data_IF_180057248514
#
_entry.id   IF_180057248514
#
_cell.length_a   1.000
_cell.length_b   1.000
_cell.length_c   1.000
_cell.angle_alpha   90.00
_cell.angle_beta   90.00
_cell.angle_gamma   90.00
#
_symmetry.space_group_name_H-M   'P 1'
#
loop_
_entity.id
_entity.type
_entity.pdbx_description
1 polymer ?
#
# COMPACT_ATOMS: atom_id res chain seq x y z
N UNK A 1 -3.20 6.08 -30.94
CA UNK A 1 -4.39 6.81 -30.78
C UNK A 1 -5.97 6.54 -31.06
N UNK A 2 -6.28 6.16 -32.34
CA UNK A 2 -7.16 5.89 -32.80
C UNK A 2 -8.31 4.86 -31.79
N UNK A 3 -7.83 3.75 -31.52
CA UNK A 3 -8.39 3.10 -30.41
C UNK A 3 -8.09 2.91 -28.79
N UNK A 4 -7.61 4.50 -28.27
CA UNK A 4 -7.16 4.00 -27.14
C UNK A 4 -8.04 5.41 -26.56
N UNK A 5 -8.94 4.74 -25.40
CA UNK A 5 -10.09 5.59 -25.02
C UNK A 5 -9.26 6.84 -23.93
N UNK A 6 -10.26 8.18 -24.15
CA UNK A 6 -9.94 9.31 -23.75
C UNK A 6 -9.42 9.38 -22.36
N UNK A 7 -9.87 8.67 -20.96
CA UNK A 7 -9.17 8.46 -20.21
C UNK A 7 -8.02 7.89 -20.13
N UNK A 8 -6.64 7.82 -20.84
CA UNK A 8 -5.71 7.24 -20.96
C UNK A 8 -5.27 8.23 -21.69
N UNK A 9 -5.85 9.14 -22.41
CA UNK A 9 -5.12 10.41 -23.00
C UNK A 9 -4.16 11.27 -22.09
N UNK A 10 -2.77 11.76 -21.75
CA UNK A 10 -1.73 11.91 -20.86
C UNK A 10 -1.58 13.42 -21.52
N UNK A 11 -1.36 14.41 -20.82
CA UNK A 11 -0.99 15.44 -21.62
C UNK A 11 0.60 15.76 -21.24
N UNK A 12 1.67 15.33 -22.16
CA UNK A 12 3.01 16.00 -21.98
C UNK A 12 3.29 16.77 -21.08
N UNK A 13 4.20 16.71 -19.69
CA UNK A 13 4.44 17.29 -18.90
C UNK A 13 5.86 17.07 -18.16
N UNK A 14 7.13 18.40 -18.34
CA UNK A 14 8.22 18.27 -17.90
C UNK A 14 8.07 18.73 -16.29
N UNK A 15 8.76 17.91 -15.37
CA UNK A 15 8.84 19.01 -13.90
C UNK A 15 9.54 20.45 -14.76
N UNK A 16 8.88 21.40 -13.82
CA UNK A 16 9.75 22.73 -14.13
C UNK A 16 10.80 22.79 -12.69
N UNK A 17 11.79 22.35 -12.80
CA UNK A 17 13.27 22.31 -11.63
C UNK A 17 13.90 21.06 -11.96
N UNK A 18 15.29 20.77 -11.81
CA UNK A 18 15.90 20.10 -11.43
C UNK A 18 15.54 18.90 -10.09
N UNK A 19 15.95 17.46 -11.02
CA UNK A 19 16.91 17.24 -11.62
C UNK A 19 16.97 16.80 -12.65
N UNK A 20 15.53 16.81 -13.67
CA UNK A 20 15.19 16.25 -15.03
C UNK A 20 15.74 17.92 -15.90
N UNK A 21 16.98 17.31 -16.74
CA UNK A 21 17.40 18.24 -17.76
C UNK A 21 16.19 18.81 -18.52
N UNK A 22 15.86 19.95 -18.85
CA UNK A 22 14.91 20.52 -20.02
C UNK A 22 15.29 20.16 -20.94
N UNK A 23 14.46 19.33 -22.09
CA UNK A 23 14.56 19.26 -23.62
C UNK A 23 15.64 20.42 -23.54
N UNK A 24 16.43 20.47 -24.88
CA UNK A 24 17.34 21.54 -25.40
C UNK A 24 16.60 22.42 -25.78
N UNK A 25 15.24 22.72 -25.70
CA UNK A 25 14.27 23.64 -26.44
C UNK A 25 14.35 24.67 -24.98
N UNK A 26 14.55 25.92 -25.24
CA UNK A 26 14.38 27.19 -24.78
C UNK A 26 12.70 27.13 -24.44
N UNK A 27 12.08 28.09 -23.07
CA UNK A 27 10.82 28.07 -23.23
C UNK A 27 10.43 29.16 -23.65
N UNK A 28 11.33 30.05 -24.32
CA UNK A 28 10.19 31.23 -25.20
C UNK A 28 10.50 31.11 -26.18
N UNK A 29 10.18 29.78 -27.23
CA UNK A 29 10.00 29.67 -28.46
C UNK A 29 8.61 28.83 -29.46
N UNK A 30 7.92 28.73 -28.30
CA UNK A 30 6.48 28.05 -28.46
C UNK A 30 5.59 28.65 -28.60
N UNK A 31 4.98 28.87 -29.44
CA UNK A 31 3.62 29.33 -29.88
C UNK A 31 2.33 29.05 -29.19
N UNK A 32 2.24 27.89 -28.61
CA UNK A 32 0.87 27.01 -27.39
C UNK A 32 1.87 26.18 -27.28
N UNK A 33 0.94 25.70 -26.18
CA UNK A 33 1.70 24.49 -24.80
C UNK A 33 1.50 23.14 -25.59
N UNK A 34 0.04 23.09 -26.61
CA UNK A 34 0.25 21.80 -27.98
C UNK A 34 1.52 21.53 -28.46
N UNK A 35 2.23 23.02 -29.10
CA UNK A 35 3.73 22.58 -30.10
C UNK A 35 4.72 22.50 -28.96
N UNK A 36 4.50 22.92 -27.40
CA UNK A 36 5.58 22.69 -26.86
C UNK A 36 5.47 21.20 -26.49
N UNK A 37 4.65 20.83 -26.04
CA UNK A 37 4.29 19.12 -26.05
C UNK A 37 4.64 18.11 -26.70
N UNK A 38 4.84 18.44 -27.85
CA UNK A 38 4.93 17.87 -28.86
C UNK A 38 5.98 17.90 -29.54
N UNK A 39 6.89 18.79 -29.22
CA UNK A 39 8.17 18.97 -29.96
C UNK A 39 9.18 18.37 -28.74
N UNK A 40 8.78 18.69 -27.22
CA UNK A 40 9.64 18.10 -26.32
C UNK A 40 9.14 16.08 -26.15
N UNK A 41 8.35 15.81 -26.83
CA UNK A 41 8.27 14.59 -26.74
C UNK A 41 8.62 13.86 -28.47
N UNK A 42 8.48 14.40 -28.81
CA UNK A 42 9.01 13.99 -30.42
C UNK A 42 10.43 14.42 -30.50
N UNK A 43 11.34 15.15 -29.43
CA UNK A 43 12.59 15.22 -29.88
C UNK A 43 13.16 13.39 -30.03
N UNK A 44 13.85 13.62 -31.04
CA UNK A 44 13.87 12.19 -32.23
C UNK A 44 15.21 11.35 -31.05
N UNK A 45 16.00 11.70 -29.69
CA UNK A 45 16.93 10.93 -28.86
C UNK A 45 15.65 10.68 -27.89
N UNK A 46 15.27 11.57 -26.76
CA UNK A 46 13.85 11.31 -26.31
C UNK A 46 12.78 9.69 -26.76
N UNK A 47 12.39 10.27 -28.26
CA UNK A 47 11.44 9.32 -28.74
C UNK A 47 11.99 7.80 -29.09
N UNK A 48 13.26 7.75 -29.26
CA UNK A 48 13.82 6.12 -29.40
C UNK A 48 14.26 5.50 -27.89
N UNK A 49 14.61 6.62 -27.34
CA UNK A 49 14.59 6.27 -25.76
C UNK A 49 13.36 5.36 -24.92
N UNK A 50 12.32 6.50 -25.57
CA UNK A 50 11.13 6.28 -24.63
C UNK A 50 9.81 4.94 -25.36
N UNK A 51 10.37 4.31 -26.58
CA UNK A 51 10.29 3.28 -27.33
C UNK A 51 10.84 2.02 -26.99
N UNK A 52 11.88 2.14 -26.89
CA UNK A 52 13.17 1.50 -26.15
C UNK A 52 12.81 0.96 -24.65
N UNK A 53 13.17 2.21 -24.13
CA UNK A 53 12.73 1.81 -22.18
C UNK A 53 11.61 1.66 -21.72
N UNK A 54 10.45 2.61 -22.36
CA UNK A 54 9.62 2.82 -21.68
C UNK A 54 7.95 2.48 -22.06
N UNK A 55 8.49 1.10 -23.08
CA UNK A 55 6.93 0.40 -23.44
C UNK A 55 7.53 -0.94 -22.86
N UNK A 56 6.26 -1.99 -22.44
CA UNK A 56 6.37 -2.90 -22.22
C UNK A 56 4.82 -3.64 -22.81
N UNK A 57 5.05 -5.03 -22.71
CA UNK A 57 3.32 -5.60 -22.89
C UNK A 57 3.63 -5.87 -21.18
N UNK A 58 2.22 -5.92 -21.11
CA UNK A 58 2.04 -6.52 -19.70
C UNK A 58 0.50 -7.25 -20.38
N UNK A 59 0.64 -9.18 -20.27
CA UNK A 59 -0.16 -9.73 -20.29
C UNK A 59 -0.75 -9.48 -21.50
N UNK A 60 0.19 -9.15 -22.50
CA UNK A 60 0.12 -8.79 -24.17
C UNK A 60 -0.73 -7.47 -24.03
N UNK A 61 -0.87 -6.50 -23.29
CA UNK A 61 -1.93 -5.54 -23.44
C UNK A 61 -0.33 -4.16 -23.60
N UNK A 62 -0.02 -3.40 -24.37
CA UNK A 62 0.65 -2.80 -24.83
C UNK A 62 0.76 -1.65 -23.64
N UNK A 63 1.69 -1.16 -22.66
CA UNK A 63 1.64 -0.11 -22.06
C UNK A 63 3.13 0.80 -22.41
N UNK A 64 2.64 2.32 -21.95
CA UNK A 64 3.69 2.80 -22.09
C UNK A 64 3.95 4.03 -20.85
N UNK A 65 4.50 4.26 -20.57
CA UNK A 65 4.70 5.30 -19.33
C UNK A 65 3.92 6.18 -19.13
N UNK A 66 3.38 6.77 -18.41
CA UNK A 66 3.00 8.23 -18.00
C UNK A 66 4.28 8.93 -17.87
N UNK A 67 3.59 10.51 -17.97
CA UNK A 67 5.00 11.60 -17.64
C UNK A 67 5.42 11.71 -16.24
N UNK A 68 4.35 11.43 -15.30
CA UNK A 68 5.56 10.70 -14.01
C UNK A 68 6.40 9.72 -13.63
N UNK A 69 6.07 8.79 -14.51
CA UNK A 69 6.89 7.45 -14.50
C UNK A 69 8.03 7.65 -14.99
N UNK A 70 7.50 7.81 -16.26
CA UNK A 70 9.32 8.37 -17.37
C UNK A 70 10.06 9.38 -16.30
N UNK A 71 9.90 10.52 -15.68
CA UNK A 71 10.48 11.04 -15.23
C UNK A 71 10.69 10.51 -13.40
N UNK A 72 10.41 10.14 -13.25
CA UNK A 72 10.92 9.38 -11.93
C UNK A 72 11.70 8.32 -11.99
N UNK A 73 11.90 7.84 -13.39
CA UNK A 73 12.74 6.53 -13.91
C UNK A 73 14.08 7.30 -14.33
N UNK A 74 13.63 8.35 -14.94
CA UNK A 74 14.75 9.64 -15.53
C UNK A 74 15.88 9.92 -14.37
N UNK A 75 15.05 10.66 -13.33
CA UNK A 75 15.45 11.39 -11.75
C UNK A 75 16.12 9.78 -11.13
N UNK A 76 15.91 8.91 -11.14
CA UNK A 76 16.25 7.64 -10.56
C UNK A 76 17.94 7.21 -11.14
N UNK A 77 18.03 7.44 -12.64
CA UNK A 77 19.14 7.20 -13.28
C UNK A 77 20.51 7.61 -12.98
N UNK A 78 21.00 9.15 -12.55
CA UNK A 78 22.09 9.76 -11.83
C UNK A 78 22.02 9.38 -10.37
N UNK A 79 21.13 8.83 -9.34
CA UNK A 79 21.22 7.79 -8.27
C UNK A 79 21.53 7.07 -8.34
N UNK A 80 21.02 6.23 -9.08
CA UNK A 80 21.44 5.01 -9.50
C UNK A 80 22.91 4.70 -9.20
N UNK A 81 23.79 5.51 -10.51
CA UNK A 81 25.36 5.42 -11.40
C UNK A 81 25.89 5.66 -10.21
N UNK A 82 25.13 7.06 -9.52
CA UNK A 82 26.50 7.36 -7.54
C UNK A 82 25.82 6.86 -6.28
N UNK A 83 25.11 5.34 -6.93
CA UNK A 83 24.14 4.51 -5.50
C UNK A 83 24.01 5.44 -4.71
N UNK A 84 23.11 6.45 -4.91
CA UNK A 84 22.76 7.26 -3.71
C UNK A 84 21.09 6.89 -3.69
N UNK A 85 20.99 6.31 -2.59
CA UNK A 85 19.27 6.26 -1.82
C UNK A 85 18.43 7.05 -2.05
N UNK A 86 17.39 7.11 -2.63
CA UNK A 86 16.23 7.76 -2.06
C UNK A 86 14.84 7.70 -2.13
N UNK A 87 13.59 8.73 -2.17
CA UNK A 87 11.95 7.99 -2.05
C UNK A 87 11.67 8.53 -3.23
N UNK A 88 10.71 7.43 -4.08
CA UNK A 88 9.72 8.26 -5.13
C UNK A 88 8.54 7.88 -4.31
N UNK A 89 8.29 9.36 -4.28
CA UNK A 89 6.98 9.47 -3.53
C UNK A 89 5.56 9.96 -4.82
N UNK A 90 5.09 8.54 -5.56
CA UNK A 90 3.77 9.08 -6.08
C UNK A 90 2.84 8.20 -5.39
N UNK A 91 1.48 8.87 -5.63
CA UNK A 91 0.04 9.04 -5.11
C UNK A 91 -0.23 7.64 -5.41
N UNK A 92 -1.52 6.85 -4.74
CA UNK A 92 -1.77 5.47 -4.76
C UNK A 92 -2.77 5.66 -5.82
N UNK A 93 -2.45 4.47 -6.85
CA UNK A 93 -2.82 4.70 -7.89
C UNK A 93 -2.33 5.24 -8.95
N UNK A 94 -1.40 5.83 -8.87
CA UNK A 94 -0.19 6.62 -10.06
C UNK A 94 0.43 5.57 -11.28
N UNK A 95 0.22 4.06 -10.63
CA UNK A 95 1.53 3.13 -11.73
C UNK A 95 2.43 3.02 -10.36
N UNK A 96 3.01 3.42 -9.38
CA UNK A 96 4.43 2.43 -8.99
C UNK A 96 4.75 1.32 -9.01
N UNK A 97 4.08 0.25 -9.25
CA UNK A 97 4.30 -1.10 -9.88
C UNK A 97 5.22 -1.01 -11.20
N UNK A 98 4.41 -0.43 -12.13
CA UNK A 98 4.94 -0.20 -13.85
C UNK A 98 6.40 0.60 -13.72
N UNK A 99 6.41 1.33 -12.74
CA UNK A 99 7.87 2.45 -12.35
C UNK A 99 8.72 1.78 -11.98
N UNK A 100 8.54 1.14 -10.95
CA UNK A 100 9.74 -0.62 -10.42
C UNK A 100 10.21 -0.82 -11.41
N UNK A 101 9.39 -1.66 -12.56
CA UNK A 101 9.83 -2.10 -13.69
C UNK A 101 10.39 -1.72 -14.52
N UNK A 102 9.92 -0.49 -14.79
CA UNK A 102 10.81 0.67 -16.36
C UNK A 102 12.13 0.73 -15.39
N UNK A 103 12.17 1.30 -13.82
CA UNK A 103 13.54 1.50 -13.15
C UNK A 103 14.42 -0.15 -12.97
N UNK A 104 13.85 -1.48 -12.68
CA UNK A 104 14.73 -2.53 -12.86
C UNK A 104 15.38 -3.07 -14.19
N UNK A 105 14.58 -2.65 -15.15
CA UNK A 105 15.12 -3.20 -16.60
C UNK A 105 16.31 -2.30 -16.92
N UNK A 106 16.19 -0.81 -16.63
CA UNK A 106 17.09 0.20 -16.92
C UNK A 106 18.01 0.19 -15.93
N UNK A 107 18.36 -0.62 -14.52
CA UNK A 107 19.35 -0.51 -13.50
C UNK A 107 19.99 -2.08 -14.88
N UNK A 108 18.96 -3.12 -14.82
CA UNK A 108 19.95 -4.35 -15.27
C UNK A 108 20.76 -4.51 -16.74
N UNK A 109 20.33 -3.30 -17.34
CA UNK A 109 20.76 -2.62 -18.97
C UNK A 109 22.01 -2.06 -18.72
N UNK A 110 21.60 -1.23 -17.85
CA UNK A 110 22.89 -0.31 -17.73
C UNK A 110 23.82 -0.51 -16.52
N UNK A 111 23.88 -0.83 -15.89
CA UNK A 111 24.49 -1.75 -14.68
C UNK A 111 25.39 -3.09 -15.06
N UNK A 112 26.80 -3.18 -14.99
CA UNK A 112 26.94 -4.53 -14.65
C UNK A 112 26.89 -5.53 -13.54
N UNK A 113 26.64 -6.68 -13.50
CA UNK A 113 26.10 -7.55 -12.40
C UNK A 113 24.78 -6.98 -11.51
N UNK A 114 23.91 -6.31 -12.41
CA UNK A 114 23.05 -5.64 -11.21
C UNK A 114 21.84 -6.81 -10.89
N UNK A 115 21.66 -6.81 -9.11
CA UNK A 115 20.64 -7.34 -8.97
C UNK A 115 19.45 -6.45 -8.69
N UNK A 116 18.01 -6.71 -8.32
CA UNK A 116 17.15 -5.90 -7.90
C UNK A 116 16.24 -7.01 -6.76
N UNK A 117 16.41 -5.90 -5.61
CA UNK A 117 15.33 -6.78 -4.40
C UNK A 117 14.84 -6.27 -4.20
N UNK A 118 13.11 -6.76 -4.88
CA UNK A 118 11.82 -6.14 -3.97
C UNK A 118 11.31 -6.44 -2.91
N UNK A 119 10.97 -5.59 -1.63
CA UNK A 119 10.52 -6.00 -0.60
C UNK A 119 9.23 -5.34 -0.55
N UNK A 120 8.23 -6.32 0.03
CA UNK A 120 7.03 -5.65 0.02
C UNK A 120 6.49 -5.97 1.42
N UNK A 121 5.72 -4.98 1.79
CA UNK A 121 4.86 -5.44 2.95
C UNK A 121 3.29 -6.46 3.29
N UNK A 122 3.00 -6.74 1.90
CA UNK A 122 1.89 -7.40 1.64
C UNK A 122 1.79 -8.46 0.60
N UNK A 123 1.11 -9.84 1.27
CA UNK A 123 1.20 -11.18 0.00
C UNK A 123 0.30 -10.72 -1.61
N UNK A 124 -0.44 -9.71 -1.37
CA UNK A 124 -1.30 -9.77 -2.33
C UNK A 124 -0.34 -8.76 -3.26
N UNK A 125 0.24 -7.61 -2.65
CA UNK A 125 0.97 -6.64 -3.21
C UNK A 125 2.48 -7.78 -4.14
N UNK A 126 2.90 -8.45 -3.08
CA UNK A 126 3.69 -8.94 -4.01
C UNK A 126 3.50 -9.57 -4.99
N UNK A 127 2.38 -10.97 -4.62
CA UNK A 127 1.89 -11.54 -5.85
C UNK A 127 1.52 -10.69 -7.23
N UNK A 128 0.93 -9.38 -7.06
CA UNK A 128 0.78 -8.33 -8.05
C UNK A 128 2.08 -7.81 -8.54
N UNK A 129 3.26 -7.52 -7.85
CA UNK A 129 4.38 -7.26 -8.25
C UNK A 129 4.92 -8.96 -8.88
N UNK A 130 5.23 -9.39 -8.64
CA UNK A 130 5.67 -10.88 -9.26
C UNK A 130 4.63 -10.89 -10.75
N UNK A 131 3.46 -11.16 -10.95
CA UNK A 131 2.75 -11.22 -12.12
C UNK A 131 2.90 -10.09 -13.15
N UNK A 132 3.12 -8.84 -12.74
CA UNK A 132 3.37 -7.54 -13.40
C UNK A 132 4.45 -7.34 -13.86
N UNK A 133 5.75 -8.32 -13.29
CA UNK A 133 7.12 -8.45 -13.33
C UNK A 133 7.09 -9.61 -14.91
N UNK A 134 6.20 -10.83 -14.73
CA UNK A 134 6.15 -11.81 -15.70
C UNK A 134 5.29 -11.50 -16.74
N UNK A 135 4.54 -10.90 -16.53
CA UNK A 135 3.90 -10.03 -18.04
C UNK A 135 4.23 -9.34 -18.39
N UNK A 136 5.53 -8.58 -18.17
CA UNK A 136 6.38 -7.49 -18.76
C UNK A 136 7.44 -8.73 -19.31
N UNK A 137 7.65 -10.05 -18.99
CA UNK A 137 8.62 -10.99 -19.99
C UNK A 137 9.94 -10.76 -18.89
N UNK A 138 9.83 -10.43 -17.31
CA UNK A 138 10.86 -10.60 -16.74
C UNK A 138 10.96 -11.87 -15.75
N UNK A 139 12.11 -12.64 -15.43
CA UNK A 139 11.90 -14.02 -14.77
C UNK A 139 12.50 -13.21 -13.46
N UNK A 140 11.14 -13.10 -13.10
CA UNK A 140 11.13 -12.65 -11.01
C UNK A 140 10.78 -14.25 -10.49
N UNK A 141 11.89 -14.09 -9.30
CA UNK A 141 12.24 -15.09 -8.77
C UNK A 141 11.52 -15.01 -6.98
N UNK A 142 10.55 -15.73 -6.13
CA UNK A 142 10.25 -15.27 -5.05
C UNK A 142 10.93 -15.82 -3.86
N UNK A 143 11.69 -15.05 -3.15
CA UNK A 143 11.64 -15.85 -1.96
C UNK A 143 10.84 -16.12 -1.03
N UNK A 144 10.94 -17.33 -0.72
CA UNK A 144 9.47 -18.14 -0.03
C UNK A 144 10.05 -17.92 1.51
N UNK A 145 11.26 -17.71 2.27
CA UNK A 145 11.40 -17.69 3.37
C UNK A 145 13.31 -17.14 3.37
N UNK A 146 13.60 -16.74 4.38
CA UNK A 146 15.15 -16.05 4.91
C UNK A 146 15.77 -17.05 4.18
N UNK A 147 16.15 -18.13 4.83
CA UNK A 147 17.23 -18.90 3.93
C UNK A 147 17.15 -19.21 2.53
N UNK A 148 15.75 -19.11 1.84
CA UNK A 148 15.81 -19.13 0.25
C UNK A 148 16.77 -17.96 -0.12
N UNK A 149 16.18 -16.63 0.52
CA UNK A 149 17.03 -15.15 0.07
C UNK A 149 18.19 -15.41 0.20
N UNK A 150 19.18 -15.52 1.47
CA UNK A 150 20.14 -15.66 1.51
C UNK A 150 20.94 -17.05 0.01
N UNK A 151 20.18 -17.87 -0.21
CA UNK A 151 20.65 -18.77 -0.99
C UNK A 151 20.87 -18.05 -2.24
N UNK A 152 19.37 -17.60 -2.46
CA UNK A 152 19.46 -16.53 -3.69
C UNK A 152 20.69 -14.99 -4.03
N UNK A 153 20.80 -14.33 -2.89
CA UNK A 153 21.90 -13.82 -2.84
C UNK A 153 23.07 -14.33 -2.87
N UNK A 154 23.30 -15.24 -2.77
CA UNK A 154 24.96 -15.81 -2.93
C UNK A 154 24.80 -16.19 -3.86
N UNK A 155 24.10 -16.83 -4.61
CA UNK A 155 23.78 -17.25 -5.89
C UNK A 155 24.13 -15.89 -6.88
N UNK A 156 24.58 -16.28 -8.30
CA UNK A 156 24.61 -15.30 -9.38
C UNK A 156 23.30 -14.81 -10.03
N UNK A 157 22.84 -15.95 -9.88
CA UNK A 157 21.18 -15.36 -10.45
C UNK A 157 20.35 -16.04 -8.89
N UNK A 158 19.07 -15.52 -8.99
CA UNK A 158 18.40 -14.60 -10.16
C UNK A 158 18.58 -13.05 -10.07
N UNK A 159 18.53 -12.88 -11.22
CA UNK A 159 18.86 -11.07 -10.85
C UNK A 159 18.22 -10.22 -10.99
N UNK A 160 17.03 -10.50 -10.39
CA UNK A 160 15.78 -10.11 -10.17
C UNK A 160 14.74 -11.01 -8.81
N UNK A 161 14.66 -10.65 -7.85
CA UNK A 161 14.40 -11.08 -6.48
C UNK A 161 12.96 -10.69 -5.90
N UNK A 162 12.02 -10.94 -5.63
CA UNK A 162 10.75 -10.53 -4.54
C UNK A 162 10.70 -11.54 -3.28
N UNK A 163 10.58 -10.33 -2.39
CA UNK A 163 10.50 -11.12 -0.83
C UNK A 163 9.61 -10.43 0.13
N UNK A 164 8.71 -10.94 0.89
CA UNK A 164 7.57 -10.41 2.05
C UNK A 164 8.37 -10.16 3.10
N UNK A 165 7.99 -9.00 4.01
CA UNK A 165 8.89 -9.07 4.99
C UNK A 165 7.63 -9.90 6.32
N UNK A 166 6.82 -10.16 6.33
CA UNK A 166 5.96 -10.68 7.11
C UNK A 166 5.88 -12.58 7.21
N UNK A 167 6.59 -12.79 6.06
CA UNK A 167 6.78 -14.54 6.34
C UNK A 167 7.65 -15.42 7.03
N UNK A 168 8.31 -14.68 8.17
CA UNK A 168 9.58 -14.82 8.08
C UNK A 168 9.82 -14.46 9.84
N UNK A 169 8.47 -14.58 10.39
CA UNK A 169 8.49 -14.53 12.29
C UNK A 169 7.28 -15.50 12.49
N UNK A 170 7.50 -16.26 12.61
CA UNK A 170 6.92 -17.75 12.88
C UNK A 170 6.61 -18.75 12.26
N UNK A 171 7.48 -19.77 12.49
CA UNK A 171 7.15 -21.46 12.29
C UNK A 171 6.35 -22.10 12.84
N UNK A 172 5.39 -21.60 14.00
CA UNK A 172 4.90 -22.53 15.32
C UNK A 172 3.48 -21.74 15.10
N UNK A 173 2.79 -20.10 14.49
CA UNK A 173 1.25 -20.15 15.13
C UNK A 173 0.46 -19.81 13.68
N UNK A 174 -0.40 -20.78 13.46
CA UNK A 174 -1.66 -20.82 12.41
C UNK A 174 -2.53 -19.47 13.01
N UNK A 175 -2.10 -18.43 13.63
CA UNK A 175 -3.16 -17.21 13.93
C UNK A 175 -2.61 -15.76 13.59
N UNK A 176 -3.47 -15.85 11.91
CA UNK A 176 -3.22 -14.72 11.43
C UNK A 176 -3.96 -13.78 12.48
N UNK A 177 -3.31 -12.86 13.21
CA UNK A 177 -3.83 -12.14 14.25
C UNK A 177 -3.50 -10.57 13.49
N UNK A 178 -5.12 -10.41 13.13
CA UNK A 178 -5.15 -8.50 12.92
C UNK A 178 -4.57 -7.86 13.97
N UNK A 179 -3.30 -7.12 14.50
CA UNK A 179 -2.80 -6.41 15.35
C UNK A 179 -2.48 -4.96 14.83
N UNK A 180 -2.70 -4.18 14.95
CA UNK A 180 -2.56 -2.38 14.90
C UNK A 180 -0.90 -2.45 14.52
N UNK A 181 -0.94 -1.10 13.52
CA UNK A 181 0.23 -0.92 12.77
C UNK A 181 1.62 -0.83 13.56
N UNK A 182 1.51 -1.41 15.08
CA UNK A 182 3.03 -1.22 15.98
C UNK A 182 3.70 -2.49 16.06
N UNK A 183 2.87 -3.54 15.97
CA UNK A 183 3.47 -5.01 15.78
C UNK A 183 4.40 -5.52 14.52
N UNK A 184 3.55 -4.76 13.13
CA UNK A 184 4.13 -5.13 12.00
C UNK A 184 5.73 -4.63 12.44
N UNK A 185 5.91 -3.32 12.33
CA UNK A 185 7.18 -2.98 12.57
C UNK A 185 8.17 -3.57 13.15
N UNK A 186 7.95 -3.90 14.44
CA UNK A 186 8.46 -4.81 15.24
C UNK A 186 8.86 -6.58 14.89
N UNK A 187 8.30 -7.22 13.99
CA UNK A 187 7.94 -7.98 13.15
C UNK A 187 9.29 -7.98 12.09
N UNK A 188 9.58 -7.02 11.39
CA UNK A 188 10.42 -6.48 10.08
C UNK A 188 11.93 -6.69 11.18
N UNK A 189 11.93 -6.00 12.34
CA UNK A 189 13.01 -5.69 12.66
C UNK A 189 13.84 -7.12 13.27
N UNK A 190 13.09 -7.93 14.16
CA UNK A 190 13.19 -9.12 14.16
C UNK A 190 13.45 -9.77 13.20
N UNK A 191 12.90 -10.26 12.25
CA UNK A 191 13.22 -10.78 10.89
C UNK A 191 14.38 -10.72 10.38
N UNK A 192 15.13 -9.34 10.55
CA UNK A 192 16.09 -8.85 9.71
C UNK A 192 17.37 -9.42 10.77
N UNK A 193 16.73 -8.72 12.13
CA UNK A 193 18.40 -9.49 13.15
C UNK A 193 18.35 -11.57 13.30
N UNK A 194 17.02 -11.56 12.74
CA UNK A 194 17.34 -13.21 12.62
C UNK A 194 17.82 -13.80 11.35
N UNK A 195 17.51 -13.35 10.73
CA UNK A 195 18.44 -13.02 9.51
C UNK A 195 19.82 -12.90 8.82
N UNK A 196 20.21 -11.75 10.08
CA UNK A 196 21.58 -11.36 10.13
C UNK A 196 22.42 -12.63 11.07
N UNK A 197 21.99 -13.22 11.90
CA UNK A 197 22.38 -14.22 12.61
C UNK A 197 22.48 -15.14 11.93
N UNK A 198 21.76 -15.71 10.85
CA UNK A 198 21.57 -16.92 10.44
C UNK A 198 22.40 -16.71 9.16
N UNK A 199 23.50 -15.98 9.09
CA UNK A 199 24.23 -16.03 8.16
C UNK A 199 25.34 -16.43 7.96
N UNK A 200 26.11 -17.46 6.50
CA UNK A 200 26.76 -18.50 7.04
C UNK A 200 28.18 -17.23 7.31
N UNK A 201 29.45 -17.93 7.65
CA UNK A 201 30.89 -17.19 8.15
C UNK A 201 31.44 -16.47 7.01
N UNK A 202 30.95 -16.67 6.26
CA UNK A 202 32.07 -16.25 4.55
C UNK A 202 30.57 -16.45 3.63
N UNK A 203 29.38 -15.28 4.05
CA UNK A 203 28.12 -15.06 3.26
C UNK A 203 28.89 -13.72 2.30
N UNK A 204 28.69 -13.66 0.99
CA UNK A 204 28.91 -12.46 0.33
C UNK A 204 27.35 -12.38 -0.52
N UNK A 205 26.68 -11.29 -0.55
CA UNK A 205 25.74 -10.85 -1.45
C UNK A 205 26.33 -10.87 -2.69
N UNK A 206 26.04 -11.58 -4.08
CA UNK A 206 26.93 -11.39 -5.19
C UNK A 206 25.89 -10.16 -6.17
N UNK A 207 27.17 -9.30 -6.56
CA UNK A 207 26.57 -8.49 -7.69
C UNK A 207 26.39 -7.41 -7.32
N UNK A 208 25.97 -6.20 -7.95
CA UNK A 208 25.33 -4.49 -7.90
C UNK A 208 24.17 -4.93 -7.37
N UNK A 209 23.69 -4.75 -5.98
CA UNK A 209 22.78 -5.14 -5.17
C UNK A 209 21.66 -3.58 -4.76
N UNK A 210 20.72 -3.33 -5.76
CA UNK A 210 19.44 -2.49 -5.45
C UNK A 210 18.08 -3.13 -5.23
N UNK A 211 17.59 -2.05 -3.82
CA UNK A 211 16.63 -2.64 -2.88
C UNK A 211 15.44 -1.56 -3.54
N UNK A 212 14.64 -2.25 -3.78
CA UNK A 212 13.36 -1.55 -3.66
C UNK A 212 12.44 -1.85 -2.82
N UNK A 213 11.87 -0.76 -2.16
CA UNK A 213 10.87 -0.83 -0.47
C UNK A 213 9.30 -0.32 -0.72
N UNK A 214 8.73 -1.16 -1.41
CA UNK A 214 6.99 -0.71 -1.29
C UNK A 214 6.58 0.03 0.20
N UNK A 215 5.78 0.80 -0.16
CA UNK A 215 5.27 0.99 1.11
C UNK A 215 6.25 1.86 2.09
N UNK A 216 7.71 2.50 2.21
CA UNK A 216 8.65 2.19 2.73
C UNK A 216 8.21 3.20 3.80
N UNK A 217 7.30 4.14 4.06
CA UNK A 217 6.61 5.21 4.93
C UNK A 217 6.64 4.05 6.08
N UNK A 218 6.47 2.55 5.89
CA UNK A 218 5.80 1.49 7.06
C UNK A 218 7.34 1.12 8.07
N UNK A 219 8.31 1.36 7.54
CA UNK A 219 9.36 0.91 7.50
C UNK A 219 10.07 2.08 8.68
N UNK A 220 10.64 1.37 10.06
CA UNK A 220 11.17 2.24 10.89
C UNK A 220 12.90 1.98 10.49
N UNK A 221 13.23 3.34 10.23
CA UNK A 221 14.05 3.28 8.99
C UNK A 221 15.72 2.98 9.18
N UNK A 222 16.01 3.69 10.35
CA UNK A 222 17.61 3.19 10.67
C UNK A 222 18.09 1.54 11.04
N UNK A 223 17.08 1.16 11.57
CA UNK A 223 17.78 -0.73 11.75
C UNK A 223 17.36 -1.52 10.58
N UNK A 224 16.22 -1.34 9.47
CA UNK A 224 16.34 -1.70 7.94
C UNK A 224 17.46 -1.10 7.36
N UNK A 225 18.22 -0.43 7.13
CA UNK A 225 18.96 0.19 6.52
C UNK A 225 20.52 -0.72 7.10
N UNK A 226 20.93 -0.84 8.44
CA UNK A 226 21.86 -1.45 8.74
C UNK A 226 21.72 -2.47 8.91
N UNK A 227 20.82 -3.61 8.61
CA UNK A 227 20.40 -4.77 8.38
C UNK A 227 20.91 -5.45 6.52
N UNK A 228 20.40 -4.20 6.06
CA UNK A 228 20.06 -4.36 4.83
C UNK A 228 21.71 -4.17 4.55
N UNK A 229 22.42 -3.39 5.12
CA UNK A 229 23.99 -3.19 4.48
C UNK A 229 24.94 -4.81 5.02
N UNK A 230 23.94 -4.89 5.97
CA UNK A 230 24.83 -6.31 7.11
C UNK A 230 24.75 -7.22 5.82
N UNK A 231 23.60 -7.50 5.58
CA UNK A 231 23.40 -8.86 4.55
C UNK A 231 23.54 -8.89 3.18
N UNK A 232 23.62 -7.75 2.83
CA UNK A 232 23.84 -6.94 0.77
C UNK A 232 24.82 -6.38 0.66
N UNK A 233 25.52 -5.84 2.39
CA UNK A 233 26.90 -5.22 1.75
C UNK A 233 26.80 -3.73 2.04
N UNK A 234 27.90 -2.80 2.02
CA UNK A 234 27.76 -1.54 2.24
C UNK A 234 27.45 -0.78 1.01
N UNK A 235 28.13 -1.63 -0.13
CA UNK A 235 27.32 -0.81 -1.51
C UNK A 235 25.77 -0.74 -1.70
N UNK A 236 25.31 -1.29 -0.99
CA UNK A 236 23.65 -1.13 -1.39
C UNK A 236 22.99 -0.48 -1.17
N UNK A 237 22.15 0.00 -2.64
CA UNK A 237 21.27 1.09 -2.60
C UNK A 237 20.15 0.83 -2.51
N UNK A 238 19.56 1.76 -1.85
CA UNK A 238 18.05 0.96 -1.21
C UNK A 238 16.86 2.79 -2.13
N UNK A 239 16.18 2.07 -2.83
CA UNK A 239 14.80 3.24 -3.85
C UNK A 239 13.53 2.98 -2.46
N UNK A 240 13.10 3.82 -1.95
CA UNK A 240 11.98 3.62 -1.13
C UNK A 240 11.19 4.30 -2.36
N UNK A 241 9.68 3.66 -2.42
CA UNK A 241 8.75 3.90 -3.09
C UNK A 241 7.32 4.12 -2.05
N UNK A 242 6.54 5.41 -1.90
CA UNK A 242 5.34 5.74 -1.47
C UNK A 242 4.54 6.21 -1.79
N UNK A 243 3.25 5.52 -1.62
CA UNK A 243 1.98 6.59 -1.85
C UNK A 243 1.26 7.92 -0.85
N UNK A 244 1.73 7.80 0.09
CA UNK A 244 1.54 8.32 1.12
C UNK A 244 2.56 9.45 1.46
N UNK A 245 1.85 10.41 2.05
CA UNK A 245 2.85 11.82 2.36
C UNK A 245 3.32 11.62 3.80
N UNK A 246 4.76 11.56 3.37
CA UNK A 246 5.31 11.62 5.20
C UNK A 246 5.32 12.42 6.08
N UNK A 247 4.51 12.45 7.48
CA UNK A 247 4.35 12.77 8.17
C UNK A 247 5.55 13.60 8.61
N UNK A 248 5.48 14.53 9.60
CA UNK A 248 6.62 15.29 10.24
C UNK A 248 7.55 14.40 10.72
N UNK A 249 7.20 13.57 11.75
CA UNK A 249 8.04 12.43 12.45
C UNK A 249 8.31 11.43 11.38
N UNK A 250 7.28 10.94 10.79
CA UNK A 250 8.53 10.15 9.69
C UNK A 250 9.03 10.41 8.71
N UNK A 251 8.93 11.53 8.29
CA UNK A 251 9.36 12.15 7.26
C UNK A 251 11.28 12.65 7.79
N UNK A 252 11.33 12.81 9.05
CA UNK A 252 12.89 12.81 9.29
C UNK A 252 13.84 11.63 9.36
N UNK A 253 12.46 10.57 9.60
CA UNK A 253 13.51 8.89 10.03
C UNK A 253 13.53 8.38 8.38
N UNK A 254 12.69 8.50 7.64
CA UNK A 254 12.63 8.00 5.99
C UNK A 254 13.63 9.11 5.37
N UNK A 255 13.77 10.17 5.70
CA UNK A 255 14.86 10.78 4.94
C UNK A 255 16.12 10.38 5.20
N UNK A 256 16.34 9.77 6.68
CA UNK A 256 18.14 10.08 7.36
C UNK A 256 17.83 8.28 6.78
N UNK A 257 16.83 7.81 6.47
CA UNK A 257 16.85 6.11 5.99
C UNK A 257 17.45 6.00 4.15
N UNK A 258 16.86 6.53 3.63
CA UNK A 258 16.47 6.54 2.33
C UNK A 258 16.87 8.02 1.66
N UNK A 259 17.29 9.07 2.43
CA UNK A 259 17.95 9.95 1.19
C UNK A 259 16.84 10.80 1.26
N UNK A 260 16.59 11.71 0.13
CA UNK A 260 15.97 12.95 -0.21
C UNK A 260 15.05 12.43 -1.54
N UNK A 261 13.84 13.08 -1.69
CA UNK A 261 13.27 12.80 -2.89
C UNK A 261 13.96 12.54 -4.38
N UNK A 262 13.92 11.30 -4.67
CA UNK A 262 13.88 11.25 -6.20
C UNK A 262 13.37 11.99 -7.32
N UNK A 263 11.75 11.99 -7.01
CA UNK A 263 10.85 12.03 -7.87
C UNK A 263 9.69 12.54 -7.22
N UNK A 264 8.96 13.42 -7.16
CA UNK A 264 7.34 13.13 -6.62
C UNK A 264 5.97 13.60 -6.91
N UNK A 265 4.98 12.82 -6.95
CA UNK A 265 4.45 13.05 -8.03
C UNK A 265 2.50 12.85 -6.99
N UNK A 266 2.32 14.03 -7.01
CA UNK A 266 1.62 14.11 -5.32
C UNK A 266 0.33 14.03 -5.92
N UNK A 267 -0.76 13.37 -5.09
CA UNK A 267 -2.06 13.66 -4.72
C UNK A 267 -2.96 14.68 -6.00
N UNK A 268 -2.89 15.87 -5.93
CA UNK A 268 -3.42 17.08 -6.34
C UNK A 268 -2.76 16.89 -7.39
N UNK A 269 -1.64 16.89 -8.11
CA UNK A 269 -1.05 16.92 -9.50
C UNK A 269 -1.89 15.60 -10.39
N UNK A 270 -2.13 13.97 -10.00
CA UNK A 270 -2.52 12.99 -9.84
C UNK A 270 -4.05 13.45 -10.37
N UNK A 271 -4.42 14.33 -9.87
CA UNK A 271 -6.10 14.51 -9.86
C UNK A 271 -6.09 15.68 -10.98
N UNK A 272 -5.56 16.29 -10.93
CA UNK A 272 -5.04 18.08 -12.39
C UNK A 272 -4.90 16.82 -13.50
N UNK A 273 -3.94 16.24 -13.29
CA UNK A 273 -3.81 15.03 -14.81
C UNK A 273 -4.71 14.16 -15.09
N UNK A 274 -5.86 14.04 -14.23
CA UNK A 274 -6.88 12.82 -14.17
C UNK A 274 -6.50 11.37 -14.29
N UNK A 275 -5.35 11.22 -13.86
CA UNK A 275 -4.85 9.80 -13.38
C UNK A 275 -5.70 9.11 -12.35
N UNK A 276 -5.81 9.61 -11.37
CA UNK A 276 -6.82 9.50 -10.33
C UNK A 276 -7.81 10.50 -9.91
N UNK A 277 -9.03 9.51 -9.53
CA UNK A 277 -10.04 10.46 -9.35
C UNK A 277 -10.22 11.51 -7.77
N UNK A 278 -10.65 12.66 -7.73
CA UNK A 278 -10.61 13.49 -6.98
C UNK A 278 -11.47 13.03 -5.59
N UNK A 279 -10.85 12.49 -4.14
CA UNK A 279 -11.49 12.54 -2.70
C UNK A 279 -12.50 13.45 -2.60
N UNK A 280 -13.77 13.70 -2.09
CA UNK A 280 -14.86 14.30 -1.31
C UNK A 280 -15.02 13.25 -0.26
N UNK A 281 -14.62 14.29 0.85
CA UNK A 281 -15.03 13.96 2.14
C UNK A 281 -16.09 14.61 2.65
N UNK A 282 -16.94 13.96 3.40
CA UNK A 282 -18.02 14.23 4.12
C UNK A 282 -18.01 13.60 5.48
N UNK A 283 -18.12 14.43 6.07
CA UNK A 283 -18.67 13.99 7.78
C UNK A 283 -19.61 14.00 7.98
N UNK A 284 -20.47 13.26 8.56
CA UNK A 284 -21.69 12.64 9.03
C UNK A 284 -21.72 12.69 10.49
N UNK A 285 -22.52 13.24 11.45
CA UNK A 285 -22.43 13.09 12.38
C UNK A 285 -24.12 11.78 12.82
N UNK A 286 -23.91 11.08 13.14
CA UNK A 286 -25.12 10.23 13.68
C UNK A 286 -25.22 10.70 15.10
N UNK A 287 -26.09 10.73 15.58
CA UNK A 287 -26.52 11.50 16.59
C UNK A 287 -27.21 10.61 17.10
N UNK A 288 -26.43 9.51 18.38
CA UNK A 288 -26.73 8.58 19.41
C UNK A 288 -27.71 9.17 20.54
N UNK A 289 -29.17 8.82 20.73
CA UNK A 289 -29.63 9.24 22.11
C UNK A 289 -29.40 8.02 22.71
N UNK A 290 -28.83 8.03 24.22
CA UNK A 290 -28.99 7.07 25.21
C UNK A 290 -30.26 6.97 25.96
N UNK A 291 -31.33 6.54 25.46
CA UNK A 291 -32.62 6.10 25.98
C UNK A 291 -32.35 6.00 27.51
N UNK A 292 -32.20 6.84 28.59
CA UNK A 292 -32.41 6.43 29.92
C UNK A 292 -31.49 5.94 30.38
N UNK A 293 -30.23 6.25 31.01
CA UNK A 293 -29.18 6.72 31.31
C UNK A 293 -28.99 6.10 32.88
N UNK A 294 -30.25 6.25 33.12
CA UNK A 294 -30.68 6.04 34.58
C UNK A 294 -30.90 4.93 34.65
N UNK A 295 -32.19 4.11 33.94
CA UNK A 295 -32.38 2.48 33.89
C UNK A 295 -31.37 1.70 33.84
N UNK A 296 -30.30 2.32 32.95
CA UNK A 296 -29.14 1.22 32.63
C UNK A 296 -28.42 1.38 33.83
N UNK A 297 -27.86 1.91 34.64
CA UNK A 297 -27.15 2.31 35.73
C UNK A 297 -27.89 1.65 36.89
N UNK A 298 -29.86 1.60 37.31
CA UNK A 298 -30.13 0.95 37.87
C UNK A 298 -29.94 -0.63 37.53
N UNK A 299 -30.26 -1.04 36.22
CA UNK A 299 -30.33 -2.63 36.02
C UNK A 299 -28.49 -3.17 36.14
N UNK A 300 -27.58 -2.39 35.92
CA UNK A 300 -26.05 -2.77 36.14
C UNK A 300 -25.73 -2.98 37.83
N UNK A 301 -26.47 -1.64 38.23
CA UNK A 301 -26.22 -2.34 39.58
C UNK A 301 -26.90 -2.83 40.61
N UNK A 302 -28.38 -3.45 40.08
CA UNK A 302 -29.18 -4.41 40.35
C UNK A 302 -28.11 -5.97 40.22
N UNK A 303 -28.00 -5.74 38.76
CA UNK A 303 -27.47 -7.33 38.37
C UNK A 303 -25.64 -7.21 38.91
N UNK A 304 -24.91 -6.60 39.38
CA UNK A 304 -23.67 -6.54 40.08
C UNK A 304 -23.71 -6.44 41.82
N UNK A 305 -25.27 -6.77 42.38
CA UNK A 305 -24.92 -6.87 43.97
C UNK A 305 -24.43 -8.31 43.96
N UNK A 306 -23.63 -7.94 45.13
CA UNK A 306 -22.65 -9.00 45.47
C UNK A 306 -21.48 -8.91 44.90
N UNK A 307 -21.13 -8.58 44.06
CA UNK A 307 -19.73 -8.29 43.55
C UNK A 307 -18.81 -7.26 44.38
N UNK A 308 -17.71 -7.88 44.56
CA UNK A 308 -16.56 -7.02 44.82
C UNK A 308 -16.27 -5.48 44.23
N UNK A 309 -16.17 -4.61 45.26
CA UNK A 309 -15.54 -3.30 44.02
C UNK A 309 -14.90 -2.85 43.00
N UNK A 310 -13.84 -4.14 43.48
CA UNK A 310 -12.76 -3.91 42.11
C UNK A 310 -13.28 -5.00 41.00
N UNK A 311 -13.95 -5.91 41.14
CA UNK A 311 -14.87 -6.91 40.42
C UNK A 311 -16.05 -5.63 39.70
N UNK A 312 -16.25 -5.04 40.07
CA UNK A 312 -17.57 -4.02 39.96
C UNK A 312 -17.10 -3.00 38.60
N UNK A 313 -15.75 -2.76 38.99
CA UNK A 313 -14.86 -1.90 38.48
C UNK A 313 -14.57 -2.08 36.84
N UNK A 314 -14.24 -3.11 36.88
CA UNK A 314 -13.54 -4.54 36.28
C UNK A 314 -14.56 -4.05 34.91
N UNK A 315 -16.28 -4.48 35.53
CA UNK A 315 -17.53 -4.87 34.75
C UNK A 315 -17.71 -3.81 34.24
N UNK A 316 -17.50 -1.87 34.77
CA UNK A 316 -18.14 -1.30 34.62
C UNK A 316 -17.59 -0.55 33.60
N UNK A 317 -15.65 -1.13 33.71
CA UNK A 317 -15.24 -0.97 32.42
C UNK A 317 -15.42 -1.41 31.16
N UNK A 318 -15.83 -2.72 31.39
CA UNK A 318 -16.11 -3.84 30.39
C UNK A 318 -17.57 -3.13 29.67
N UNK A 319 -18.42 -2.58 30.59
CA UNK A 319 -19.52 -2.31 30.26
C UNK A 319 -19.89 -0.85 29.75
N UNK A 320 -18.93 -0.48 29.52
CA UNK A 320 -18.92 1.19 29.32
C UNK A 320 -18.42 1.07 27.59
N UNK A 321 -17.59 -0.68 27.43
CA UNK A 321 -17.88 -0.76 25.81
C UNK A 321 -19.36 -1.36 25.49
N UNK A 322 -19.98 -1.97 26.16
CA UNK A 322 -20.95 -2.67 25.75
C UNK A 322 -22.49 -1.46 25.69
N UNK A 323 -21.72 -0.17 26.65
CA UNK A 323 -23.06 0.87 26.25
C UNK A 323 -22.90 1.45 24.82
N UNK A 324 -21.45 1.49 24.38
CA UNK A 324 -21.18 1.51 22.51
C UNK A 324 -22.10 0.55 21.80
N UNK A 325 -21.99 -0.84 22.61
CA UNK A 325 -23.04 -1.29 21.68
C UNK A 325 -24.22 -1.35 21.08
N UNK A 326 -24.59 -1.24 23.23
CA UNK A 326 -26.54 -1.46 22.93
C UNK A 326 -26.91 0.17 22.31
N UNK A 327 -25.73 0.69 22.41
CA UNK A 327 -26.16 2.33 21.07
C UNK A 327 -26.22 1.93 19.74
N UNK A 328 -25.64 0.65 19.89
CA UNK A 328 -25.30 0.39 18.23
C UNK A 328 -26.13 0.32 17.55
N UNK A 329 -27.39 -0.73 17.67
CA UNK A 329 -28.59 -0.67 17.11
C UNK A 329 -29.05 0.12 16.43
N UNK A 330 -29.94 1.41 17.06
CA UNK A 330 -30.16 2.67 16.09
C UNK A 330 -28.73 3.63 15.55
N UNK A 331 -27.75 3.37 15.47
CA UNK A 331 -26.72 3.88 15.02
C UNK A 331 -26.06 2.74 13.23
N UNK A 332 -26.08 1.68 13.82
CA UNK A 332 -26.37 0.93 12.37
C UNK A 332 -27.69 0.81 11.62
N UNK A 333 -28.94 0.82 11.88
CA UNK A 333 -30.35 1.89 11.21
C UNK A 333 -29.99 2.59 10.49
N UNK A 334 -29.76 3.66 11.29
CA UNK A 334 -29.42 5.19 10.78
C UNK A 334 -28.37 5.36 9.76
N UNK A 335 -27.48 4.72 9.98
CA UNK A 335 -26.11 4.72 8.93
C UNK A 335 -26.63 3.77 7.41
N UNK A 336 -27.20 2.45 7.70
CA UNK A 336 -28.06 1.83 6.64
C UNK A 336 -28.67 2.78 5.86
N UNK A 337 -29.87 3.46 6.72
CA UNK A 337 -30.72 4.12 5.62
C UNK A 337 -30.36 5.21 5.05
N UNK A 338 -29.02 5.97 6.01
CA UNK A 338 -28.18 7.15 5.03
C UNK A 338 -27.51 6.50 3.77
N UNK A 339 -27.07 5.56 4.37
CA UNK A 339 -26.44 4.18 2.99
C UNK A 339 -27.40 4.63 1.65
N UNK A 340 -28.39 3.60 1.98
CA UNK A 340 -29.77 3.40 0.63
C UNK A 340 -30.15 4.60 0.28
N UNK A 341 -30.11 6.37 0.62
CA UNK A 341 -30.28 7.18 0.70
C UNK A 341 -29.37 7.74 -0.52
N UNK A 342 -28.24 7.84 -0.16
CA UNK A 342 -26.85 7.96 -1.10
C UNK A 342 -26.76 7.10 -2.43
N UNK A 343 -26.89 5.86 -1.80
CA UNK A 343 -27.36 4.90 -2.96
C UNK A 343 -28.22 5.27 -3.76
N UNK A 344 -29.31 5.80 -3.88
CA UNK A 344 -30.66 5.97 -4.88
C UNK A 344 -30.34 7.44 -4.78
N UNK A 345 -29.51 8.69 -4.40
CA UNK A 345 -29.88 10.04 -4.84
C UNK A 345 -28.48 10.21 -5.64
N UNK A 346 -26.99 9.76 -5.43
CA UNK A 346 -25.79 10.17 -5.52
C UNK A 346 -26.17 9.53 -6.90
N UNK A 347 -25.64 9.95 -7.71
CA UNK A 347 -25.66 9.62 -9.38
C UNK A 347 -24.68 8.94 -9.61
N UNK A 348 -23.58 8.71 -9.13
CA UNK A 348 -22.32 7.97 -9.53
C UNK A 348 -22.87 6.38 -8.77
N UNK A 349 -24.19 6.43 -7.89
CA UNK A 349 -24.34 5.20 -7.31
C UNK A 349 -26.15 5.16 -7.61
N UNK A 350 -26.43 5.57 -8.33
CA UNK A 350 -28.02 5.48 -8.56
C UNK A 350 -28.13 4.99 -9.48
N UNK A 351 -27.35 4.64 -10.66
CA UNK A 351 -27.10 4.42 -12.33
C UNK A 351 -26.41 2.78 -12.25
N UNK A 352 -26.13 2.08 -11.11
CA UNK A 352 -25.89 0.73 -11.13
C UNK A 352 -24.30 0.69 -11.22
N UNK A 353 -23.47 1.87 -11.50
CA UNK A 353 -22.39 1.38 -12.13
C UNK A 353 -21.11 2.33 -10.80
N UNK A 354 -21.45 2.48 -9.94
CA UNK A 354 -20.75 2.83 -8.61
C UNK A 354 -20.72 1.71 -7.39
N UNK A 355 -19.68 1.20 -7.15
CA UNK A 355 -19.56 0.54 -5.97
C UNK A 355 -19.42 1.25 -4.53
N UNK A 356 -19.87 0.67 -3.49
CA UNK A 356 -19.71 1.29 -1.87
C UNK A 356 -19.22 0.47 -0.95
N UNK A 357 -18.03 0.54 -0.45
CA UNK A 357 -17.26 0.01 0.56
C UNK A 357 -17.84 0.86 2.04
N UNK A 358 -18.43 0.01 2.92
CA UNK A 358 -18.84 0.13 4.05
C UNK A 358 -17.33 -0.73 5.27
N UNK A 359 -16.92 0.33 5.44
CA UNK A 359 -16.14 -0.45 6.20
C UNK A 359 -16.33 -0.27 8.19
N UNK A 360 -16.34 -1.52 8.50
CA UNK A 360 -16.74 -2.03 10.32
C UNK A 360 -15.54 -1.87 10.64
N UNK A 361 -16.31 -1.34 12.10
CA UNK A 361 -14.92 -1.73 13.27
C UNK A 361 -14.59 -2.99 13.60
N UNK A 362 -15.28 -3.95 13.46
CA UNK A 362 -15.26 -5.30 13.72
C UNK A 362 -15.83 -5.97 12.79
N UNK A 363 -15.76 -7.74 12.67
CA UNK A 363 -16.11 -8.67 11.85
C UNK A 363 -17.82 -8.73 12.45
N UNK A 364 -18.16 -8.42 13.53
CA UNK A 364 -19.73 -8.76 13.88
C UNK A 364 -20.15 -7.52 13.84
N UNK A 365 -19.75 -5.99 13.74
CA UNK A 365 -20.57 -4.96 13.37
C UNK A 365 -20.46 -5.46 11.87
N UNK A 366 -19.86 -6.17 10.94
CA UNK A 366 -19.86 -5.98 9.65
C UNK A 366 -20.89 -6.74 9.29
N UNK A 367 -21.47 -7.79 10.19
CA UNK A 367 -22.35 -8.78 9.90
C UNK A 367 -23.55 -8.29 10.25
N UNK A 368 -23.73 -7.21 11.20
CA UNK A 368 -25.06 -7.11 11.99
C UNK A 368 -25.19 -5.56 10.51
N UNK A 369 -24.76 -4.55 10.08
CA UNK A 369 -24.92 -4.42 9.31
C UNK A 369 -25.27 -4.77 7.81
N UNK A 370 -24.85 -6.12 7.35
CA UNK A 370 -25.39 -6.93 6.14
C UNK A 370 -26.79 -7.68 6.56
N UNK A 371 -27.03 -8.08 7.79
CA UNK A 371 -28.40 -8.34 8.43
C UNK A 371 -29.36 -7.35 7.99
N UNK A 372 -29.00 -6.16 8.43
CA UNK A 372 -29.94 -4.96 8.17
C UNK A 372 -29.93 -4.70 6.86
N UNK A 373 -29.15 -4.77 5.99
CA UNK A 373 -29.24 -4.38 4.55
C UNK A 373 -30.00 -5.52 4.01
N UNK A 374 -30.27 -6.61 4.48
CA UNK A 374 -31.14 -7.84 3.90
C UNK A 374 -32.55 -7.26 4.10
N UNK A 375 -32.82 -6.35 4.70
CA UNK A 375 -34.57 -5.57 4.88
C UNK A 375 -34.63 -4.64 3.89
N UNK A 376 -33.65 -3.87 3.36
CA UNK A 376 -33.50 -2.60 2.56
C UNK A 376 -33.63 -3.42 0.94
N UNK A 377 -34.14 -2.59 0.21
CA UNK A 377 -33.79 -2.37 -1.49
C UNK A 377 -32.10 -3.43 -1.60
N UNK A 378 -31.54 -2.54 -1.22
CA UNK A 378 -29.86 -3.41 -1.16
C UNK A 378 -30.03 -4.88 -1.06
N UNK A 379 -31.17 -5.59 -0.84
CA UNK A 379 -30.71 -7.06 -0.24
C UNK A 379 -30.44 -7.52 -1.22
N UNK A 380 -29.24 -8.67 -1.65
CA UNK A 380 -28.67 -9.31 -2.57
C UNK A 380 -27.83 -8.76 -3.14
N UNK A 381 -27.46 -7.19 -3.32
CA UNK A 381 -26.51 -6.60 -3.21
C UNK A 381 -25.38 -6.16 -2.80
N UNK A 382 -25.29 -7.25 -1.68
CA UNK A 382 -24.42 -6.55 -0.70
C UNK A 382 -23.77 -7.91 -0.23
N UNK A 383 -22.50 -7.82 0.02
CA UNK A 383 -21.43 -9.07 1.00
C UNK A 383 -20.51 -8.94 1.92
N UNK A 384 -20.16 -9.57 2.56
CA UNK A 384 -19.29 -9.06 3.82
C UNK A 384 -18.01 -9.72 3.44
N UNK A 385 -17.24 -9.02 2.87
CA UNK A 385 -15.36 -9.47 2.51
C UNK A 385 -14.79 -9.37 4.01
N UNK A 386 -13.66 -10.25 4.54
CA UNK A 386 -13.18 -10.61 5.47
C UNK A 386 -12.51 -11.43 5.36
N UNK A 387 -10.75 -11.07 5.55
CA UNK A 387 -10.29 -11.97 5.56
C UNK A 387 -10.05 -13.11 7.31
N UNK A 388 -10.83 -12.97 7.36
CA UNK A 388 -11.43 -14.06 8.82
C UNK A 388 -11.52 -15.57 7.70
N UNK A 389 -11.28 -16.52 8.42
CA UNK A 389 -11.23 -17.84 7.81
C UNK A 389 -11.77 -18.88 9.18
N UNK A 390 -12.90 -19.39 8.78
CA UNK A 390 -13.64 -19.71 10.09
C UNK A 390 -13.00 -21.47 9.84
N UNK A 391 -12.47 -21.38 11.38
CA UNK A 391 -11.52 -22.84 11.64
C UNK A 391 -12.68 -23.23 13.01
N UNK A 392 -13.31 -24.37 12.71
CA UNK A 392 -14.20 -24.95 13.73
C UNK A 392 -13.18 -24.86 15.84
N UNK A 393 -12.27 -25.01 15.39
CA UNK A 393 -11.53 -24.03 16.35
C UNK A 393 -11.55 -22.77 16.52
N UNK A 394 -11.40 -22.04 16.08
CA UNK A 394 -11.65 -20.14 15.90
C UNK A 394 -12.91 -20.13 16.31
N UNK A 395 -14.34 -20.92 16.03
CA UNK A 395 -15.48 -20.67 16.13
C UNK A 395 -16.02 -20.97 17.50
N UNK A 396 -15.12 -21.97 18.49
CA UNK A 396 -15.10 -22.38 19.60
C UNK A 396 -14.59 -21.46 20.55
N UNK A 397 -13.69 -20.43 20.45
CA UNK A 397 -13.30 -19.67 20.85
C UNK A 397 -13.78 -18.68 21.16
N UNK A 398 -13.89 -17.96 20.24
CA UNK A 398 -15.14 -16.87 20.02
C UNK A 398 -16.27 -17.79 20.94
N UNK A 399 -16.91 -18.68 21.02
CA UNK A 399 -18.03 -19.11 21.59
C UNK A 399 -17.59 -18.89 23.15
N UNK A 400 -16.42 -19.37 23.33
CA UNK A 400 -15.42 -19.09 25.42
C UNK A 400 -15.49 -17.54 25.57
N UNK A 401 -15.40 -16.58 24.78
CA UNK A 401 -15.11 -14.83 24.87
C UNK A 401 -15.76 -14.58 25.18
N UNK A 402 -17.18 -14.43 25.18
CA UNK A 402 -17.70 -13.37 25.48
C UNK A 402 -18.96 -13.32 26.16
N UNK A 403 -19.93 -14.82 26.41
CA UNK A 403 -20.83 -15.35 26.67
C UNK A 403 -22.26 -14.33 26.47
N UNK A 404 -22.31 -14.13 25.39
CA UNK A 404 -23.50 -13.08 24.69
C UNK A 404 -23.73 -13.51 23.37
N UNK A 405 -24.41 -14.41 23.63
CA UNK A 405 -25.65 -15.09 22.73
C UNK A 405 -27.24 -15.22 23.48
N UNK A 406 -27.75 -14.06 23.25
CA UNK A 406 -29.09 -13.70 23.01
C UNK A 406 -29.56 -12.38 22.78
#
# INVERSE_FOLDING_TARGET
VIKTPEKFWLRWKEPCGEPCQPSHFTVGEYPNELDRSVLQFFEPARLLEYIHDFIIFDGGVKKAARPNQYFAVKAAQPRVRKKQNGIIWHSQGSGKSLTMIWLARWIRENVSDARVVIITDRDELDKQIESGFKDAGEQIQRAKSGGKLIEMLNAAEPWLICTLIHKFGNKNDGDAISVGNKKASKSLDLYLEELAKSLPADFRAKGNIYVFIDECHRTQGGMLHEAMKHIMGDDVMLIGFTGTPLLHTDKKKSIETFGSYIHSYKFNEAVEDGVILDLRYEARNVEQYLGKREKIDEWFDAKTRGLSSVARAALKERWAKMEKLFSSKERIDRIVADICQDMSTKRALAGGYGNAMLVADSIYQACRYWEVFQSTELKGHCAVVTSYDASTASVKDEYQGDGETE
#
